data_IF_651461377755
#
_entry.id   IF_651461377755
#
_cell.length_a   1.000
_cell.length_b   1.000
_cell.length_c   1.000
_cell.angle_alpha   90.00
_cell.angle_beta   90.00
_cell.angle_gamma   90.00
#
_symmetry.space_group_name_H-M   'P 1'
#
loop_
_entity.id
_entity.type
_entity.pdbx_description
1 polymer ?
#
# COMPACT_ATOMS: atom_id res chain seq x y z
N UNK A 1 7.18 3.85 -9.84
CA UNK A 1 6.09 3.05 -9.70
C UNK A 1 4.68 4.27 -8.48
N UNK A 2 3.49 4.64 -9.61
CA UNK A 2 2.47 5.33 -9.15
C UNK A 2 1.72 4.60 -8.15
N UNK A 3 1.02 5.24 -6.85
CA UNK A 3 0.22 4.51 -6.10
C UNK A 3 -0.40 5.09 -5.78
N UNK A 4 -1.77 5.38 -6.05
CA UNK A 4 -3.31 6.13 -5.53
C UNK A 4 -3.14 5.59 -3.72
N UNK A 5 -4.03 6.75 -3.38
CA UNK A 5 -4.64 6.23 -2.02
C UNK A 5 -4.93 5.10 -1.58
N UNK A 6 -5.99 4.72 -2.37
CA UNK A 6 -6.31 3.14 -2.09
C UNK A 6 -5.48 2.14 -1.82
N UNK A 7 -4.54 2.53 -2.78
CA UNK A 7 -3.23 1.74 -2.74
C UNK A 7 -2.11 1.15 -1.51
N UNK A 8 -2.08 2.48 -1.29
CA UNK A 8 -1.41 3.06 0.18
C UNK A 8 -1.85 2.82 1.26
N UNK A 9 -3.32 2.04 1.02
CA UNK A 9 -3.95 2.21 2.46
C UNK A 9 -3.90 0.72 2.37
N UNK A 10 -4.35 0.22 1.33
CA UNK A 10 -4.13 -1.28 1.31
C UNK A 10 -3.09 -2.49 1.66
N UNK A 11 -2.48 -1.62 0.60
CA UNK A 11 -0.73 -2.09 0.65
C UNK A 11 -0.20 -2.52 2.08
N UNK A 12 -0.27 -1.77 3.60
CA UNK A 12 0.17 -2.47 4.83
C UNK A 12 -0.49 -3.54 5.14
N UNK A 13 -2.04 -3.95 4.94
CA UNK A 13 -3.05 -4.98 5.05
C UNK A 13 -2.38 -6.84 5.01
N UNK A 14 -1.48 -6.44 3.19
CA UNK A 14 -0.84 -7.74 3.11
C UNK A 14 0.63 -7.84 3.70
N UNK A 15 1.55 -6.69 3.67
CA UNK A 15 2.25 -7.05 3.98
C UNK A 15 2.46 -8.26 5.29
N UNK A 16 3.75 -8.96 5.38
CA UNK A 16 3.73 -10.58 6.17
C UNK A 16 3.74 -9.58 7.82
N UNK A 17 3.53 -10.15 8.92
CA UNK A 17 3.15 -9.71 9.88
C UNK A 17 4.57 -9.97 10.97
N UNK A 18 5.31 -11.25 10.62
CA UNK A 18 6.48 -11.36 11.12
C UNK A 18 7.70 -11.96 9.84
N UNK A 19 8.84 -11.72 10.23
CA UNK A 19 10.18 -11.55 10.15
C UNK A 19 11.37 -11.53 10.20
N UNK A 20 12.33 -11.41 9.81
CA UNK A 20 13.70 -11.66 10.56
C UNK A 20 14.18 -9.80 10.88
N UNK A 21 14.94 -9.34 11.09
CA UNK A 21 14.99 -7.92 11.04
C UNK A 21 15.26 -7.38 9.81
N UNK A 22 16.18 -7.86 9.06
CA UNK A 22 15.74 -7.45 7.19
C UNK A 22 14.70 -7.32 7.34
N UNK A 23 14.01 -8.00 6.81
CA UNK A 23 12.75 -7.59 6.29
C UNK A 23 11.74 -7.04 7.55
N UNK A 24 11.94 -6.81 8.71
CA UNK A 24 11.24 -5.99 9.44
C UNK A 24 11.78 -4.34 8.87
N UNK A 25 13.17 -3.98 8.68
CA UNK A 25 13.74 -2.45 8.23
C UNK A 25 12.85 -2.75 6.59
N UNK A 26 13.12 -3.59 5.61
CA UNK A 26 12.45 -3.12 4.42
C UNK A 26 10.91 -2.63 4.56
N UNK A 27 10.35 -3.95 5.73
CA UNK A 27 9.12 -3.40 5.76
C UNK A 27 8.63 -1.74 6.26
N UNK A 28 9.28 -1.21 7.36
CA UNK A 28 9.57 -0.37 7.58
C UNK A 28 9.88 1.17 6.54
N UNK A 29 10.71 1.32 5.81
CA UNK A 29 11.48 1.77 4.85
C UNK A 29 9.90 1.84 4.12
N UNK A 30 9.82 0.71 3.25
CA UNK A 30 8.32 0.80 2.63
C UNK A 30 7.37 1.65 2.98
N UNK A 31 6.77 1.37 4.46
CA UNK A 31 5.84 2.14 5.47
C UNK A 31 5.66 3.46 4.95
N UNK A 32 7.13 3.84 5.45
CA UNK A 32 7.70 5.16 5.87
C UNK A 32 7.56 5.66 3.90
N UNK A 33 8.23 5.20 2.78
CA UNK A 33 7.46 6.13 1.49
C UNK A 33 5.98 6.36 1.18
N UNK A 34 5.37 5.22 1.43
CA UNK A 34 3.61 5.22 1.40
C UNK A 34 3.19 5.88 2.05
N UNK A 35 3.74 6.50 3.33
CA UNK A 35 2.60 7.12 4.36
C UNK A 35 1.88 8.67 4.04
N UNK A 36 0.80 8.53 4.10
CA UNK A 36 -0.03 9.35 4.13
C UNK A 36 0.19 10.42 5.22
N UNK A 37 0.73 11.58 4.70
CA UNK A 37 1.07 12.76 5.73
C UNK A 37 0.16 13.35 6.10
N UNK A 38 0.07 14.57 7.07
CA UNK A 38 -1.22 14.94 7.32
C UNK A 38 -1.47 16.26 7.17
N UNK A 39 -0.45 16.37 5.84
CA UNK A 39 -0.73 17.58 4.65
C UNK A 39 -1.94 16.78 3.78
N UNK A 40 -1.40 15.72 4.00
CA UNK A 40 -1.90 15.40 2.23
C UNK A 40 -3.02 14.76 2.46
N UNK A 41 -3.30 14.19 4.41
CA UNK A 41 -4.39 13.90 4.45
C UNK A 41 -5.71 14.76 4.86
N UNK A 42 -5.46 16.40 5.34
CA UNK A 42 -6.17 17.37 5.27
C UNK A 42 -6.67 18.06 3.95
N UNK A 43 -5.30 17.49 3.07
CA UNK A 43 -5.74 18.34 1.21
C UNK A 43 -6.81 17.10 0.52
N UNK A 44 -6.63 16.34 0.81
CA UNK A 44 -7.90 15.08 0.32
C UNK A 44 -9.06 14.96 1.36
N UNK A 45 -9.09 15.40 2.58
CA UNK A 45 -10.45 15.57 3.46
C UNK A 45 -10.55 13.63 3.93
N UNK A 46 -9.00 12.83 4.22
CA UNK A 46 -9.06 12.00 4.48
C UNK A 46 -9.82 11.52 6.23
N UNK A 47 -10.77 10.71 6.25
CA UNK A 47 -11.22 10.56 7.97
C UNK A 47 -11.88 9.42 7.75
N UNK A 48 -12.14 8.94 9.12
CA UNK A 48 -12.57 7.94 9.27
C UNK A 48 -14.24 8.16 9.34
N UNK A 49 -15.46 7.86 9.33
CA UNK A 49 -16.68 8.21 9.11
C UNK A 49 -16.93 8.02 10.43
N UNK A 50 -17.66 8.51 11.30
CA UNK A 50 -17.82 8.51 12.82
C UNK A 50 -19.28 7.11 13.04
N UNK A 51 -20.24 7.01 11.76
CA UNK A 51 -21.07 6.36 12.20
C UNK A 51 -21.14 4.94 12.16
N UNK A 52 -20.16 4.65 10.56
CA UNK A 52 -19.70 3.38 9.83
C UNK A 52 -18.74 2.91 9.93
N UNK A 53 -17.55 3.61 10.61
CA UNK A 53 -15.83 3.17 10.77
C UNK A 53 -15.43 3.50 9.24
N UNK A 54 -16.19 3.30 8.29
CA UNK A 54 -15.21 3.56 6.51
C UNK A 54 -14.25 4.59 6.66
N UNK A 55 -13.34 4.71 6.35
CA UNK A 55 -12.48 5.53 5.99
C UNK A 55 -12.84 6.09 4.46
N UNK A 56 -12.62 7.88 4.21
CA UNK A 56 -13.40 8.55 3.42
C UNK A 56 -12.32 9.36 2.88
N UNK A 57 -12.45 9.69 1.64
CA UNK A 57 -11.67 10.95 1.39
C UNK A 57 -11.70 11.64 0.39
N UNK A 58 -11.78 12.76 -0.18
CA UNK A 58 -12.15 13.76 -1.47
C UNK A 58 -11.22 12.78 -2.88
N UNK A 59 -11.48 11.87 -3.89
CA UNK A 59 -11.67 11.47 -5.14
C UNK A 59 -10.69 12.45 -5.65
N UNK A 60 -11.50 13.26 -6.07
CA UNK A 60 -10.84 14.36 -7.14
C UNK A 60 -10.13 15.42 -6.66
N UNK A 61 -10.00 15.06 -5.24
CA UNK A 61 -8.61 16.16 -5.06
C UNK A 61 -7.05 14.50 -4.72
N UNK A 62 -7.39 13.51 -4.93
CA UNK A 62 -6.35 12.70 -4.73
C UNK A 62 -5.45 12.74 -5.76
N UNK A 63 -3.80 12.68 -5.71
CA UNK A 63 -3.01 12.68 -6.84
C UNK A 63 -1.80 11.52 -6.17
N UNK A 64 -2.07 10.64 -7.23
CA UNK A 64 -1.07 9.44 -6.92
C UNK A 64 0.03 10.00 -6.06
N UNK A 65 0.88 8.95 -5.60
CA UNK A 65 2.45 9.12 -4.85
C UNK A 65 3.25 8.30 -5.73
N UNK A 66 3.88 8.94 -6.64
CA UNK A 66 4.85 8.09 -7.32
C UNK A 66 6.18 8.51 -6.78
N UNK A 67 7.02 6.56 -6.23
CA UNK A 67 7.06 6.21 -5.08
C UNK A 67 8.58 5.48 -5.88
N UNK A 68 9.84 5.80 -5.30
CA UNK A 68 10.93 4.59 -5.64
C UNK A 68 11.79 3.93 -4.90
N UNK A 69 10.89 2.42 -4.85
CA UNK A 69 11.69 1.13 -4.73
C UNK A 69 13.21 0.97 -4.81
N UNK A 70 13.72 0.81 -3.64
CA UNK A 70 15.31 -0.63 -3.98
C UNK A 70 14.70 -1.81 -4.50
N UNK A 71 15.68 -2.11 -5.29
CA UNK A 71 15.73 -3.91 -5.46
C UNK A 71 15.34 -4.71 -4.32
N UNK A 72 15.52 -4.44 -3.29
CA UNK A 72 15.24 -5.22 -2.27
C UNK A 72 14.02 -5.06 -1.83
N UNK A 73 13.33 -3.88 -1.33
CA UNK A 73 11.79 -3.03 -1.32
C UNK A 73 11.07 -4.21 -2.37
N UNK A 74 11.23 -4.26 -3.68
CA UNK A 74 10.52 -4.40 -4.72
C UNK A 74 10.60 -5.94 -4.55
N UNK A 75 11.65 -7.05 -4.05
CA UNK A 75 11.80 -8.28 -4.47
C UNK A 75 10.88 -8.56 -2.87
N UNK A 76 10.79 -7.82 -1.55
CA UNK A 76 10.25 -8.19 -0.65
C UNK A 76 8.60 -7.91 -0.84
N UNK A 77 8.19 -6.65 -1.75
CA UNK A 77 6.67 -6.45 -2.24
C UNK A 77 6.48 -7.83 -2.57
N UNK A 78 7.33 -8.18 -4.02
CA UNK A 78 6.71 -9.35 -4.61
C UNK A 78 6.64 -10.40 -4.07
N UNK A 79 6.97 -11.03 -3.03
CA UNK A 79 7.09 -12.29 -2.10
C UNK A 79 6.36 -11.76 -1.13
N UNK A 80 5.41 -10.45 -1.16
CA UNK A 80 4.34 -10.50 -0.12
C UNK A 80 3.30 -10.48 -0.77
N UNK A 81 2.97 -10.49 -2.05
CA UNK A 81 1.73 -10.37 -2.96
C UNK A 81 1.89 -12.37 -3.13
N UNK A 82 2.77 -12.76 -3.54
CA UNK A 82 3.19 -14.56 -3.74
C UNK A 82 2.13 -15.05 -2.56
N UNK A 83 2.83 -14.58 -1.32
CA UNK A 83 2.85 -15.54 -0.23
C UNK A 83 1.07 -15.15 -0.11
N UNK A 84 0.57 -13.94 -0.30
CA UNK A 84 -0.86 -13.83 -0.05
C UNK A 84 -2.00 -14.64 -1.09
N UNK A 85 -1.28 -15.21 -2.32
CA UNK A 85 -1.77 -15.78 -3.53
C UNK A 85 -3.01 -16.85 -3.31
N UNK A 86 -2.69 -17.54 -1.97
CA UNK A 86 -3.68 -18.18 -1.83
C UNK A 86 -4.84 -18.10 -0.34
N UNK A 87 -4.60 -17.22 0.06
CA UNK A 87 -5.83 -15.95 0.59
C UNK A 87 -7.13 -15.89 0.38
N UNK A 88 -8.48 -16.02 0.97
CA UNK A 88 -9.77 -15.56 0.62
C UNK A 88 -9.23 -13.89 1.15
N UNK A 89 -9.23 -12.96 -0.16
CA UNK A 89 -9.44 -11.29 -0.11
C UNK A 89 -10.71 -11.19 -0.91
N UNK A 90 -11.40 -9.68 -0.63
CA UNK A 90 -12.12 -9.02 -1.30
C UNK A 90 -11.47 -8.58 -2.78
N UNK A 91 -12.27 -8.50 -3.52
CA UNK A 91 -11.87 -8.15 -4.86
C UNK A 91 -10.92 -6.81 -4.96
N UNK A 92 -11.93 -6.06 -4.53
CA UNK A 92 -11.38 -4.67 -4.41
C UNK A 92 -9.85 -4.54 -3.84
N UNK A 93 -9.36 -5.42 -2.64
CA UNK A 93 -7.98 -5.90 -2.10
C UNK A 93 -7.15 -6.18 -2.93
N UNK A 94 -7.65 -7.60 -4.12
CA UNK A 94 -7.03 -7.88 -5.19
C UNK A 94 -6.44 -7.45 -6.39
N UNK A 95 -7.41 -6.08 -6.49
CA UNK A 95 -7.16 -5.04 -7.32
C UNK A 95 -5.60 -4.17 -6.76
N UNK A 96 -5.51 -4.24 -6.23
CA UNK A 96 -4.33 -3.22 -5.29
C UNK A 96 -3.53 -4.32 -5.73
N UNK A 97 -3.03 -5.44 -4.73
CA UNK A 97 -2.38 -6.68 -5.00
C UNK A 97 -1.69 -6.56 -6.48
N UNK A 98 -3.03 -6.94 -7.72
CA UNK A 98 -2.54 -7.03 -9.20
C UNK A 98 -2.00 -5.80 -9.34
N UNK A 99 -1.87 -5.01 -9.32
CA UNK A 99 -1.41 -3.60 -9.24
C UNK A 99 0.06 -3.44 -9.44
N UNK A 100 0.32 -3.67 -7.59
CA UNK A 100 1.72 -3.83 -7.00
C UNK A 100 2.29 -4.97 -8.06
N UNK A 101 1.59 -6.01 -8.11
CA UNK A 101 2.65 -7.14 -8.57
C UNK A 101 3.11 -6.38 -10.15
N UNK A 102 2.07 -6.99 -10.64
CA UNK A 102 2.09 -5.98 -12.29
C UNK A 102 3.37 -4.85 -12.51
N UNK A 103 3.52 -4.02 -11.34
CA UNK A 103 4.51 -2.65 -12.11
C UNK A 103 5.76 -3.16 -11.25
N UNK A 104 5.54 -4.16 -10.27
CA UNK A 104 7.01 -4.99 -10.15
C UNK A 104 7.46 -6.05 -10.95
N UNK A 105 6.55 -6.55 -11.65
CA UNK A 105 7.05 -7.45 -12.66
C UNK A 105 7.47 -6.65 -14.19
N UNK A 106 6.92 -5.34 -14.48
CA UNK A 106 7.09 -5.03 -15.44
C UNK A 106 8.59 -3.52 -15.15
N UNK A 107 8.88 -3.65 -14.20
CA UNK A 107 10.31 -2.54 -13.49
C UNK A 107 11.54 -3.24 -13.85
#
# INVERSE_FOLDING_TARGET
>A
MELSVKDRLYLPTFLPARGNFKEFNLKKEILRKIAIGDEERKAINLRENAEDKRIEWDVEKEHPLEVEFSADEMAYLQAACEKISDEELPDDMWGTVEAIYNEISNA
#
